data_IF_287469037868
#
_entry.id   IF_287469037868
#
_cell.length_a   1.000
_cell.length_b   1.000
_cell.length_c   1.000
_cell.angle_alpha   90.00
_cell.angle_beta   90.00
_cell.angle_gamma   90.00
#
_symmetry.space_group_name_H-M   'P 1'
#
loop_
_entity.id
_entity.type
_entity.pdbx_description
1 polymer ?
#
# COMPACT_ATOMS: atom_id res chain seq x y z
N UNK A 1 -8.19 -7.57 -9.16
CA UNK A 1 -7.32 -8.02 -7.79
C UNK A 1 -6.45 -6.54 -6.59
N UNK A 2 -6.40 -6.35 -6.04
CA UNK A 2 -6.09 -5.51 -4.84
C UNK A 2 -4.50 -5.95 -4.15
N UNK A 3 -3.90 -5.51 -4.17
CA UNK A 3 -2.84 -5.60 -3.22
C UNK A 3 -2.17 -4.71 -2.65
N UNK A 4 -2.18 -5.07 -0.88
CA UNK A 4 -1.69 -3.81 -0.36
C UNK A 4 -0.29 -4.63 0.55
N UNK A 5 0.23 -3.13 0.25
CA UNK A 5 1.77 -3.67 0.74
C UNK A 5 2.16 -2.38 2.10
N UNK A 6 2.27 -3.00 3.01
CA UNK A 6 2.51 -2.17 4.27
C UNK A 6 3.76 -2.43 4.60
N UNK A 7 4.46 -1.28 5.41
CA UNK A 7 5.58 -1.53 6.40
C UNK A 7 5.46 -1.76 7.66
N UNK A 8 6.52 -2.68 8.47
CA UNK A 8 6.55 -2.78 9.52
C UNK A 8 5.30 -3.84 10.32
N UNK A 9 5.18 -4.56 11.47
CA UNK A 9 4.26 -5.45 11.89
C UNK A 9 3.13 -5.01 12.61
N UNK A 10 1.87 -5.94 12.09
CA UNK A 10 0.40 -5.89 13.13
C UNK A 10 0.57 -6.21 14.40
N UNK A 11 1.15 -5.76 15.08
CA UNK A 11 0.81 -6.50 16.73
C UNK A 11 -0.03 -6.71 17.40
N UNK A 12 -1.05 -5.38 17.41
CA UNK A 12 -2.76 -5.71 17.78
C UNK A 12 -3.37 -6.81 17.51
N UNK A 13 -3.53 -7.62 18.90
CA UNK A 13 -4.53 -8.92 17.83
C UNK A 13 -6.20 -7.95 17.80
N UNK A 14 -6.74 -7.23 17.98
CA UNK A 14 -8.15 -6.48 17.58
C UNK A 14 -7.81 -6.09 16.26
N UNK A 15 -7.02 -5.41 15.79
CA UNK A 15 -6.46 -4.84 14.72
C UNK A 15 -6.35 -6.13 13.30
N UNK A 16 -5.40 -7.03 14.47
CA UNK A 16 -6.04 -8.11 13.35
C UNK A 16 -7.06 -9.19 12.81
N UNK A 17 -7.86 -8.95 13.78
CA UNK A 17 -9.69 -9.28 13.88
C UNK A 17 -10.24 -8.64 13.04
N UNK A 18 -9.91 -7.35 13.24
CA UNK A 18 -10.71 -6.30 12.12
C UNK A 18 -10.45 -6.41 10.45
N UNK A 19 -8.73 -6.46 10.36
CA UNK A 19 -8.36 -6.86 8.82
C UNK A 19 -9.23 -8.33 8.45
N UNK A 20 -8.97 -9.01 9.34
CA UNK A 20 -9.61 -10.26 8.65
C UNK A 20 -11.11 -10.16 8.19
N UNK A 21 -12.18 -9.61 9.47
CA UNK A 21 -13.20 -9.29 9.09
C UNK A 21 -13.22 -8.60 7.92
N UNK A 22 -12.85 -7.43 7.28
CA UNK A 22 -12.89 -6.39 6.13
C UNK A 22 -12.24 -7.83 5.30
N UNK A 23 -11.42 -8.36 5.10
CA UNK A 23 -11.03 -8.73 4.32
C UNK A 23 -11.77 -10.37 3.43
N UNK A 24 -12.98 -10.91 4.71
CA UNK A 24 -13.57 -11.74 4.49
C UNK A 24 -15.20 -11.38 3.68
N UNK A 25 -15.14 -10.23 4.33
CA UNK A 25 -16.09 -9.14 3.63
C UNK A 25 -15.74 -8.94 1.67
N UNK A 26 -15.02 -8.78 1.56
CA UNK A 26 -14.27 -8.43 0.45
C UNK A 26 -13.90 -9.78 -0.58
N UNK A 27 -14.20 -10.50 0.14
CA UNK A 27 -13.62 -11.96 -0.82
C UNK A 27 -14.36 -12.74 -1.64
N UNK A 28 -15.50 -11.80 -1.66
CA UNK A 28 -16.67 -12.34 -2.35
C UNK A 28 -16.77 -12.30 -3.91
N UNK A 29 -16.28 -10.85 -4.21
CA UNK A 29 -16.20 -10.24 -5.40
C UNK A 29 -14.97 -9.71 -5.60
N UNK A 30 -13.65 -9.68 -5.05
CA UNK A 30 -12.45 -9.03 -4.76
C UNK A 30 -11.12 -9.69 -4.15
N UNK A 31 -10.24 -10.47 -4.60
CA UNK A 31 -9.41 -11.27 -3.85
C UNK A 31 -7.95 -9.69 -3.21
N UNK A 32 -8.24 -9.53 -2.24
CA UNK A 32 -7.15 -8.73 -1.30
C UNK A 32 -6.40 -9.49 -1.33
N UNK A 33 -4.93 -9.39 -1.79
CA UNK A 33 -3.76 -9.66 -1.29
C UNK A 33 -2.70 -9.12 -0.15
N UNK A 34 -2.07 -9.24 0.81
CA UNK A 34 -1.25 -8.08 1.79
C UNK A 34 -0.60 -8.92 2.18
N UNK A 35 0.83 -7.58 1.91
CA UNK A 35 2.15 -8.44 1.80
C UNK A 35 2.85 -7.16 2.55
N UNK A 36 3.46 -8.19 3.68
CA UNK A 36 4.16 -7.07 4.63
C UNK A 36 5.60 -6.64 3.57
N UNK A 37 6.13 -5.81 3.79
CA UNK A 37 7.63 -5.34 3.28
C UNK A 37 8.60 -5.50 4.03
N UNK A 38 9.79 -6.47 4.05
CA UNK A 38 10.98 -6.13 5.11
C UNK A 38 11.36 -4.29 4.96
N UNK A 39 11.98 -4.02 6.53
CA UNK A 39 12.46 -3.34 6.62
C UNK A 39 13.94 -3.20 6.48
N UNK A 40 14.82 -2.07 5.95
CA UNK A 40 16.12 -2.39 6.14
C UNK A 40 16.73 -2.13 7.71
N UNK A 41 17.39 -2.45 8.59
CA UNK A 41 18.31 -2.95 9.12
C UNK A 41 19.46 -1.81 8.84
N UNK A 42 19.67 -0.70 9.32
CA UNK A 42 20.68 0.05 9.00
C UNK A 42 20.20 1.32 10.78
N UNK A 43 21.45 1.87 11.05
CA UNK A 43 21.59 2.66 12.39
C UNK A 43 21.58 4.17 11.76
N UNK A 44 21.44 4.26 10.48
CA UNK A 44 21.56 5.35 10.03
C UNK A 44 20.20 5.69 9.24
N UNK A 45 19.00 6.59 9.86
CA UNK A 45 17.68 6.81 9.71
C UNK A 45 17.17 7.48 8.20
N UNK A 46 18.21 8.18 7.96
CA UNK A 46 18.68 8.81 6.62
C UNK A 46 18.72 7.85 5.50
N UNK A 47 19.78 6.72 5.26
CA UNK A 47 20.09 5.67 4.70
C UNK A 47 19.16 4.83 4.60
N UNK A 48 18.65 4.14 5.83
CA UNK A 48 17.55 3.39 6.04
C UNK A 48 16.23 3.67 5.18
N UNK A 49 15.33 5.12 5.19
CA UNK A 49 14.79 5.94 4.45
C UNK A 49 14.99 5.65 2.88
N UNK A 50 15.60 6.27 2.37
CA UNK A 50 16.43 6.33 1.25
C UNK A 50 16.58 4.48 0.42
N UNK A 51 17.05 3.55 1.25
CA UNK A 51 17.20 2.15 0.57
C UNK A 51 15.77 1.40 0.73
N UNK A 52 14.92 1.96 1.71
CA UNK A 52 13.58 0.96 1.91
C UNK A 52 13.00 1.75 0.38
N UNK A 53 13.08 3.34 0.32
CA UNK A 53 12.61 3.58 -1.02
C UNK A 53 12.68 3.21 -2.13
N UNK A 54 14.12 3.16 -2.30
CA UNK A 54 14.68 2.58 -3.40
C UNK A 54 13.73 1.26 -3.98
N UNK A 55 13.73 0.00 -2.63
CA UNK A 55 13.40 -0.95 -2.94
C UNK A 55 11.67 -1.03 -3.03
N UNK A 56 10.99 -0.10 -2.73
CA UNK A 56 9.47 0.35 -3.04
C UNK A 56 9.34 0.55 -4.29
N UNK A 57 10.22 1.86 -4.78
CA UNK A 57 10.33 2.28 -5.96
C UNK A 57 10.17 1.10 -7.59
N UNK A 58 11.32 0.62 -7.30
CA UNK A 58 12.00 -0.74 -8.04
C UNK A 58 10.50 -1.70 -8.34
N UNK A 59 10.00 -1.93 -7.08
CA UNK A 59 8.72 -2.72 -6.59
C UNK A 59 7.53 -2.29 -7.77
N UNK A 60 7.00 -1.21 -7.33
CA UNK A 60 6.16 -0.47 -8.14
C UNK A 60 6.40 -0.34 -9.75
N UNK A 61 7.34 -0.06 -10.23
CA UNK A 61 7.94 -0.34 -11.43
C UNK A 61 8.08 -1.64 -11.81
N UNK A 62 8.21 -2.63 -11.59
CA UNK A 62 7.90 -3.90 -11.84
C UNK A 62 6.81 -4.40 -12.14
N UNK A 63 5.61 -4.31 -10.92
CA UNK A 63 4.75 -4.63 -11.17
C UNK A 63 3.59 -3.94 -11.79
N UNK A 64 3.95 -2.90 -12.83
CA UNK A 64 2.82 -2.29 -13.58
C UNK A 64 1.53 -2.07 -13.42
N UNK A 65 1.43 -2.11 -12.01
CA UNK A 65 -0.02 -2.01 -11.23
C UNK A 65 -0.75 -0.74 -11.36
N UNK A 66 -1.55 -0.07 -11.53
CA UNK A 66 -2.37 1.08 -10.81
C UNK A 66 -1.67 1.44 -9.19
N UNK A 67 -1.49 2.10 -9.02
CA UNK A 67 -0.18 2.45 -7.63
C UNK A 67 -0.76 3.76 -6.72
N UNK A 68 -1.57 3.10 -6.04
CA UNK A 68 -1.89 4.37 -4.73
C UNK A 68 -0.81 4.20 -3.50
N UNK A 69 0.07 5.32 -3.58
CA UNK A 69 0.78 5.52 -2.52
C UNK A 69 0.06 6.72 -1.14
N UNK A 70 -0.09 6.25 0.25
CA UNK A 70 -1.23 6.64 0.80
C UNK A 70 0.07 7.42 1.84
N UNK A 71 -0.01 9.27 1.58
CA UNK A 71 0.59 10.12 2.32
C UNK A 71 -0.34 11.18 2.75
N UNK A 72 -0.06 11.88 4.09
CA UNK A 72 -0.50 12.62 4.36
C UNK A 72 -0.72 13.77 3.61
N UNK A 73 0.15 14.29 2.48
CA UNK A 73 0.11 15.21 1.75
C UNK A 73 -0.61 14.78 0.19
N UNK A 74 -1.26 13.64 0.30
CA UNK A 74 -1.99 13.12 -1.07
C UNK A 74 -3.26 13.86 -0.89
N UNK A 75 -4.13 13.78 -2.02
CA UNK A 75 -5.50 14.31 -2.54
C UNK A 75 -6.45 13.27 -1.86
N UNK A 76 -6.99 14.07 -0.97
CA UNK A 76 -8.27 13.56 0.28
C UNK A 76 -9.52 13.61 -0.90
N UNK A 77 -9.83 12.15 -1.23
CA UNK A 77 -11.02 11.59 -2.08
C UNK A 77 -12.40 11.00 -1.03
N UNK A 78 -13.75 11.84 -1.54
CA UNK A 78 -14.95 11.03 -1.24
C UNK A 78 -14.33 9.69 -1.57
N UNK A 79 -15.69 9.07 -0.94
CA UNK A 79 -15.93 7.10 -0.92
C UNK A 79 -16.45 7.26 -2.52
N UNK A 80 -17.35 8.50 -2.83
CA UNK A 80 -17.85 8.30 -4.71
C UNK A 80 -16.58 7.92 -5.30
N UNK A 81 -15.78 9.44 -5.40
CA UNK A 81 -14.58 9.17 -6.19
C UNK A 81 -13.41 8.21 -6.10
N UNK A 82 -13.29 7.55 -4.93
CA UNK A 82 -12.56 6.41 -4.69
C UNK A 82 -12.78 5.21 -5.32
N UNK A 83 -14.02 4.93 -4.67
CA UNK A 83 -14.94 3.77 -5.67
C UNK A 83 -14.87 3.73 -7.42
N UNK A 84 -15.23 5.03 -7.95
CA UNK A 84 -14.85 5.05 -9.10
C UNK A 84 -13.32 5.40 -9.83
N UNK A 85 -12.95 5.61 -8.98
CA UNK A 85 -11.55 5.30 -9.29
C UNK A 85 -10.82 3.99 -9.39
N UNK A 86 -10.96 3.17 -8.34
CA UNK A 86 -10.85 1.94 -8.59
C UNK A 86 -11.45 1.09 -9.21
N UNK A 87 -12.66 1.11 -9.91
CA UNK A 87 -13.53 0.14 -10.34
C UNK A 87 -12.77 0.53 -11.83
N UNK A 88 -12.95 2.08 -12.37
CA UNK A 88 -12.21 2.11 -13.48
C UNK A 88 -10.77 1.38 -13.93
N UNK A 89 -10.25 1.66 -13.00
CA UNK A 89 -8.66 1.20 -13.03
C UNK A 89 -9.01 -0.84 -13.03
N UNK A 90 -9.53 -1.25 -12.62
CA UNK A 90 -10.23 -2.55 -12.86
C UNK A 90 -10.46 -3.24 -13.43
N UNK A 91 -11.43 -1.90 -14.37
CA UNK A 91 -11.74 -2.68 -15.49
C UNK A 91 -11.40 -2.53 -16.79
N UNK A 92 -10.14 -1.50 -16.95
CA UNK A 92 -9.15 -1.88 -17.71
C UNK A 92 -8.34 -3.08 -17.06
N UNK A 93 -8.26 -3.90 -16.84
CA UNK A 93 -7.41 -5.39 -16.39
C UNK A 93 -6.51 -4.92 -15.47
N UNK A 94 -6.48 -3.54 -15.11
CA UNK A 94 -5.34 -3.50 -14.03
C UNK A 94 -5.11 -3.90 -12.93
N UNK A 95 -4.18 -4.67 -11.91
CA UNK A 95 -4.28 -4.52 -10.84
C UNK A 95 -4.31 -3.25 -9.71
N UNK A 96 -4.73 -3.51 -8.48
CA UNK A 96 -4.23 -1.55 -7.61
C UNK A 96 -3.80 -2.25 -6.81
N UNK A 97 -2.78 -1.65 -6.37
CA UNK A 97 -1.77 -1.79 -5.59
C UNK A 97 -1.78 -0.66 -4.23
N UNK A 98 -2.20 -0.60 -3.24
CA UNK A 98 -1.31 0.35 -2.00
C UNK A 98 -0.75 -0.03 -1.33
N UNK A 99 0.20 1.05 -1.49
CA UNK A 99 1.44 1.31 -0.51
C UNK A 99 1.38 2.06 0.62
N UNK A 100 1.52 1.58 1.98
CA UNK A 100 1.47 2.20 3.28
C UNK A 100 2.68 2.49 3.79
N UNK A 101 2.94 3.44 4.05
CA UNK A 101 4.63 3.73 4.59
C UNK A 101 4.93 3.65 6.05
N UNK A 102 5.99 3.68 6.69
CA UNK A 102 5.74 3.66 7.84
C UNK A 102 5.82 4.97 8.69
N UNK A 103 5.93 4.81 9.80
CA UNK A 103 6.08 5.79 10.54
C UNK A 103 7.17 7.35 10.27
N UNK A 104 7.95 6.94 9.63
CA UNK A 104 8.76 8.10 8.63
C UNK A 104 8.14 8.38 7.58
N UNK A 105 7.13 7.66 7.15
CA UNK A 105 6.57 8.32 5.88
C UNK A 105 7.28 8.22 4.63
N UNK A 106 7.06 8.43 3.51
CA UNK A 106 7.47 8.26 1.87
C UNK A 106 8.29 9.73 1.82
N UNK A 107 9.63 9.32 1.10
CA UNK A 107 10.29 10.67 0.63
C UNK A 107 9.87 11.19 -0.21
N UNK A 108 9.80 12.96 -0.15
CA UNK A 108 9.47 13.42 -1.16
C UNK A 108 9.42 13.54 -2.72
N UNK A 109 10.96 13.14 -2.33
CA UNK A 109 11.96 13.53 -3.67
C UNK A 109 11.70 12.21 -4.81
N UNK A 110 10.90 11.37 -4.56
CA UNK A 110 10.54 9.95 -5.29
C UNK A 110 9.77 9.80 -5.89
N UNK A 111 7.88 10.37 -5.53
CA UNK A 111 6.93 10.29 -6.27
C UNK A 111 6.53 11.18 -7.80
#
# INVERSE_FOLDING_TARGET
MININYFGSIKNKQIKKLINYYKQLSSRNLKINMQRMKEVKSSNIKEKKKKELNKLRKKIIKDKNYTFVLDYRGRILTTEKFAEKIDSKLKHGKHVSFYIGNYYGIDENTL
#
